data_IF_018505311179
#
_entry.id   IF_018505311179
#
_cell.length_a   1.000
_cell.length_b   1.000
_cell.length_c   1.000
_cell.angle_alpha   90.00
_cell.angle_beta   90.00
_cell.angle_gamma   90.00
#
_symmetry.space_group_name_H-M   'P 1'
#
loop_
_entity.id
_entity.type
_entity.pdbx_description
1 polymer ?
#
# COMPACT_ATOMS: atom_id res chain seq x y z
N UNK A 1 -46.07 -37.12 -30.88
CA UNK A 1 -46.01 -35.94 -29.82
C UNK A 1 -44.55 -35.93 -29.01
N UNK A 2 -44.23 -34.72 -30.28
CA UNK A 2 -42.73 -34.11 -30.30
C UNK A 2 -42.42 -32.80 -29.17
N UNK A 3 -41.47 -33.13 -28.61
CA UNK A 3 -40.85 -31.87 -27.41
C UNK A 3 -40.72 -30.77 -28.12
N UNK A 4 -41.30 -29.93 -28.46
CA UNK A 4 -40.58 -28.55 -28.75
C UNK A 4 -39.68 -28.13 -27.55
N UNK A 5 -38.42 -28.16 -28.10
CA UNK A 5 -36.86 -26.96 -27.06
C UNK A 5 -37.50 -25.97 -26.83
N UNK A 6 -37.79 -25.31 -25.72
CA UNK A 6 -37.61 -23.86 -25.71
C UNK A 6 -36.42 -23.19 -25.20
N UNK A 7 -35.72 -23.13 -26.91
CA UNK A 7 -34.98 -22.31 -27.26
C UNK A 7 -34.92 -21.18 -26.49
N UNK A 8 -34.23 -20.90 -25.94
CA UNK A 8 -33.55 -19.41 -24.55
C UNK A 8 -33.62 -18.74 -25.56
N UNK A 9 -34.39 -17.43 -26.40
CA UNK A 9 -33.95 -16.60 -26.94
C UNK A 9 -33.39 -15.39 -26.13
N UNK A 10 -32.13 -15.48 -26.04
CA UNK A 10 -31.24 -13.92 -26.05
C UNK A 10 -32.45 -13.00 -26.84
N UNK A 11 -32.96 -12.09 -26.01
CA UNK A 11 -33.44 -11.02 -26.51
C UNK A 11 -32.46 -10.19 -27.06
N UNK A 12 -32.12 -10.30 -27.99
CA UNK A 12 -31.09 -9.22 -29.20
C UNK A 12 -31.57 -8.06 -29.20
N UNK A 13 -30.89 -7.28 -28.68
CA UNK A 13 -30.86 -5.64 -28.25
C UNK A 13 -30.59 -4.82 -29.75
N UNK A 14 -31.84 -4.04 -29.58
CA UNK A 14 -32.25 -3.00 -31.09
C UNK A 14 -31.37 -2.38 -31.11
N UNK A 15 -30.46 -2.40 -32.65
CA UNK A 15 -29.12 -1.78 -32.88
C UNK A 15 -29.60 -0.09 -32.99
N UNK A 16 -30.52 0.32 -33.64
CA UNK A 16 -31.50 1.34 -33.93
C UNK A 16 -31.52 2.30 -32.31
N UNK A 17 -31.95 1.17 -31.56
CA UNK A 17 -32.36 2.29 -30.60
C UNK A 17 -30.84 2.43 -29.40
N UNK A 18 -30.35 1.21 -29.32
CA UNK A 18 -28.79 1.18 -28.86
C UNK A 18 -27.84 1.88 -29.29
N UNK A 19 -27.89 2.36 -30.44
CA UNK A 19 -26.75 3.45 -31.21
C UNK A 19 -27.18 4.93 -31.23
N UNK A 20 -28.23 5.03 -30.22
CA UNK A 20 -28.63 6.33 -29.91
C UNK A 20 -28.39 6.89 -28.66
N UNK A 21 -28.22 6.40 -27.31
CA UNK A 21 -28.33 5.84 -26.05
C UNK A 21 -27.08 7.30 -25.93
N UNK A 22 -27.77 8.24 -25.26
CA UNK A 22 -26.64 9.43 -24.87
C UNK A 22 -25.81 9.21 -23.96
N UNK A 23 -24.51 9.68 -24.18
CA UNK A 23 -23.31 9.36 -23.71
C UNK A 23 -23.22 9.49 -22.24
N UNK A 24 -23.85 10.61 -21.50
CA UNK A 24 -24.04 10.64 -19.97
C UNK A 24 -24.73 9.17 -19.69
N UNK A 25 -25.84 8.82 -20.04
CA UNK A 25 -26.21 7.26 -20.07
C UNK A 25 -25.39 5.89 -20.20
N UNK A 26 -24.57 6.40 -21.20
CA UNK A 26 -23.68 5.21 -21.24
C UNK A 26 -22.60 4.81 -20.26
N UNK A 27 -22.10 6.09 -19.90
CA UNK A 27 -21.16 6.30 -18.84
C UNK A 27 -21.65 6.02 -17.39
N UNK A 28 -22.81 6.54 -17.41
CA UNK A 28 -23.44 5.89 -15.92
C UNK A 28 -23.90 3.79 -15.65
N UNK A 29 -24.82 3.72 -17.21
CA UNK A 29 -24.26 2.21 -17.00
C UNK A 29 -23.11 1.61 -16.66
N UNK A 30 -22.21 1.81 -17.79
CA UNK A 30 -20.82 1.84 -17.57
C UNK A 30 -20.19 1.60 -15.64
N UNK A 31 -20.38 2.27 -15.22
CA UNK A 31 -20.15 2.80 -14.02
C UNK A 31 -20.91 1.58 -13.02
N UNK A 32 -21.71 0.98 -12.94
CA UNK A 32 -22.03 -0.20 -12.51
C UNK A 32 -21.66 -1.52 -12.31
N UNK A 33 -20.43 -1.66 -13.35
CA UNK A 33 -20.00 -2.81 -14.31
C UNK A 33 -18.76 -3.04 -12.94
N UNK A 34 -18.67 -4.25 -12.71
CA UNK A 34 -17.23 -4.45 -11.93
C UNK A 34 -16.01 -4.35 -12.57
N UNK A 35 -15.00 -3.68 -11.94
CA UNK A 35 -14.37 -3.34 -12.79
C UNK A 35 -13.26 -4.07 -13.93
N UNK A 36 -13.24 -5.89 -13.31
CA UNK A 36 -12.71 -6.42 -14.30
C UNK A 36 -13.43 -6.37 -15.45
N UNK A 37 -14.71 -6.30 -15.46
CA UNK A 37 -15.49 -6.39 -17.24
C UNK A 37 -15.00 -4.96 -18.06
N UNK A 38 -15.18 -3.65 -16.98
CA UNK A 38 -14.81 -2.50 -17.55
C UNK A 38 -13.38 -2.72 -18.34
N UNK A 39 -12.75 -2.94 -17.52
CA UNK A 39 -11.17 -3.05 -18.36
C UNK A 39 -11.23 -3.90 -19.16
N UNK A 40 -12.02 -4.80 -19.66
CA UNK A 40 -12.04 -5.86 -20.59
C UNK A 40 -12.86 -5.43 -21.47
N UNK A 41 -13.21 -4.28 -21.83
CA UNK A 41 -14.20 -2.91 -22.67
C UNK A 41 -13.02 -2.04 -23.17
N UNK A 42 -11.72 -2.11 -22.96
CA UNK A 42 -10.63 -1.49 -23.43
C UNK A 42 -10.28 -2.26 -24.81
N UNK A 43 -10.26 -3.00 -25.00
CA UNK A 43 -10.07 -3.87 -26.07
C UNK A 43 -11.60 -4.18 -26.94
N UNK A 44 -12.74 -3.18 -26.47
CA UNK A 44 -13.53 -3.71 -27.81
C UNK A 44 -13.64 -2.30 -28.79
N UNK A 45 -13.38 -1.25 -28.01
CA UNK A 45 -13.52 -0.05 -29.13
C UNK A 45 -12.77 1.16 -28.67
N UNK A 46 -12.17 2.30 -29.27
CA UNK A 46 -11.40 3.45 -29.23
C UNK A 46 -12.39 4.31 -28.25
N UNK A 47 -13.32 4.57 -27.90
CA UNK A 47 -14.20 5.09 -26.86
C UNK A 47 -14.07 4.51 -25.58
N UNK A 48 -14.33 3.48 -25.09
CA UNK A 48 -14.12 2.29 -24.18
C UNK A 48 -12.67 2.51 -23.77
N UNK A 49 -11.50 2.74 -24.41
CA UNK A 49 -10.72 2.78 -24.07
C UNK A 49 -9.97 3.63 -23.44
N UNK A 50 -10.74 5.30 -24.18
CA UNK A 50 -10.78 6.43 -23.55
C UNK A 50 -11.01 6.50 -22.26
N UNK A 51 -12.44 5.92 -22.18
CA UNK A 51 -13.44 6.14 -21.08
C UNK A 51 -12.45 6.14 -19.72
N UNK A 52 -12.10 4.60 -19.75
CA UNK A 52 -11.75 4.44 -18.65
C UNK A 52 -10.59 4.92 -17.86
N UNK A 53 -9.91 6.15 -18.67
CA UNK A 53 -9.06 6.74 -18.43
C UNK A 53 -9.37 8.28 -18.20
N UNK A 54 -10.54 8.38 -18.42
CA UNK A 54 -11.42 9.92 -18.35
C UNK A 54 -11.11 10.47 -16.88
N UNK A 55 -10.84 11.32 -16.39
CA UNK A 55 -10.71 11.66 -15.12
C UNK A 55 -12.52 11.61 -14.37
N UNK A 56 -13.76 12.82 -15.23
CA UNK A 56 -14.91 12.10 -15.24
C UNK A 56 -15.66 11.24 -15.06
N UNK A 57 -15.40 10.54 -15.97
CA UNK A 57 -15.37 8.86 -15.99
C UNK A 57 -15.02 8.34 -14.82
N UNK A 58 -14.08 8.07 -14.34
CA UNK A 58 -13.23 7.76 -13.25
C UNK A 58 -13.49 8.42 -11.84
N UNK A 59 -14.39 9.99 -11.58
CA UNK A 59 -14.92 10.17 -10.26
C UNK A 59 -16.12 9.78 -10.22
N UNK A 60 -17.22 9.47 -11.40
CA UNK A 60 -18.16 8.93 -11.80
C UNK A 60 -18.26 7.60 -10.98
N UNK A 61 -16.92 6.47 -11.30
CA UNK A 61 -17.14 5.52 -11.28
C UNK A 61 -16.72 4.77 -9.53
N UNK A 62 -15.72 5.82 -9.23
CA UNK A 62 -15.31 5.42 -7.89
C UNK A 62 -16.12 5.92 -6.79
N UNK A 63 -17.11 6.93 -7.33
CA UNK A 63 -18.29 7.25 -6.39
C UNK A 63 -19.36 6.26 -6.65
N UNK A 64 -19.71 5.93 -7.24
CA UNK A 64 -20.86 4.70 -7.57
C UNK A 64 -20.12 3.31 -7.27
N UNK A 65 -19.20 2.78 -7.15
CA UNK A 65 -18.49 1.48 -7.63
C UNK A 65 -17.67 1.41 -5.71
N UNK A 66 -18.29 0.08 -5.56
CA UNK A 66 -17.39 -0.52 -4.20
C UNK A 66 -16.81 -1.72 -4.77
N UNK A 67 -15.06 -0.51 -5.16
CA UNK A 67 -14.08 -1.29 -5.38
C UNK A 67 -13.80 -2.48 -4.63
N UNK A 68 -13.81 -3.70 -4.84
CA UNK A 68 -12.84 -4.53 -3.72
C UNK A 68 -11.83 -4.15 -3.37
N UNK A 69 -11.89 -3.84 -2.31
CA UNK A 69 -10.64 -3.94 -1.63
C UNK A 69 -9.40 -4.83 -0.94
N UNK A 70 -8.17 -4.79 -1.21
CA UNK A 70 -7.28 -6.09 -0.88
C UNK A 70 -6.57 -5.88 -0.13
N UNK A 71 -6.31 -6.71 0.71
CA UNK A 71 -4.95 -7.45 1.18
C UNK A 71 -4.17 -8.33 0.40
N UNK A 72 -2.86 -7.63 0.15
CA UNK A 72 -1.81 -8.39 -1.01
C UNK A 72 -0.94 -9.09 0.32
N UNK A 73 -0.59 -10.29 -0.06
CA UNK A 73 0.58 -10.87 0.94
C UNK A 73 1.68 -10.87 0.04
N UNK A 74 3.14 -10.43 0.38
CA UNK A 74 4.33 -11.00 -0.56
C UNK A 74 4.69 -11.65 1.26
N UNK A 75 5.29 -13.05 0.48
CA UNK A 75 6.21 -14.14 1.25
C UNK A 75 7.19 -14.64 0.40
N UNK A 76 8.47 -14.91 0.72
CA UNK A 76 9.78 -15.93 0.54
C UNK A 76 9.09 -16.75 -0.37
N UNK A 77 8.46 -17.57 0.09
CA UNK A 77 7.61 -18.77 -0.97
C UNK A 77 6.61 -18.64 -1.46
N UNK A 78 6.21 -17.90 -1.71
CA UNK A 78 5.18 -17.06 -2.48
C UNK A 78 5.40 -16.45 -3.92
N UNK A 79 6.17 -17.38 -5.08
CA UNK A 79 6.80 -17.07 -5.79
C UNK A 79 5.95 -16.37 -7.26
N UNK A 80 5.96 -15.06 -7.63
CA UNK A 80 4.94 -14.66 -8.41
C UNK A 80 3.68 -14.71 -8.57
N UNK A 81 3.17 -15.33 -7.36
CA UNK A 81 1.56 -15.42 -6.98
C UNK A 81 1.97 -14.86 -5.69
N UNK A 82 0.94 -13.77 -5.50
CA UNK A 82 0.53 -13.16 -4.36
C UNK A 82 -1.05 -13.43 -4.17
N UNK A 83 -0.70 -14.10 -2.65
CA UNK A 83 -2.67 -13.98 -1.73
C UNK A 83 -3.22 -12.45 -2.00
N UNK A 84 -4.09 -13.16 -2.34
CA UNK A 84 -5.15 -11.37 -2.09
C UNK A 84 -6.58 -11.93 -1.08
N UNK A 85 -6.72 -11.16 0.36
CA UNK A 85 -7.28 -11.32 0.85
C UNK A 85 -8.73 -10.22 0.04
N UNK A 86 -10.03 -10.34 0.00
CA UNK A 86 -11.10 -9.86 -0.77
C UNK A 86 -11.60 -9.34 0.70
N UNK A 87 -11.96 -8.30 0.70
CA UNK A 87 -12.17 -7.90 2.42
C UNK A 87 -13.34 -7.39 2.23
N UNK A 88 -14.71 -7.49 0.97
CA UNK A 88 -16.15 -7.14 0.81
C UNK A 88 -16.54 -8.83 0.83
N UNK A 89 -16.12 -9.61 0.35
CA UNK A 89 -16.17 -11.22 0.11
C UNK A 89 -15.63 -11.87 1.10
N UNK A 90 -15.02 -11.55 2.06
CA UNK A 90 -14.15 -12.54 3.18
C UNK A 90 -13.49 -13.31 2.53
N UNK A 91 -13.06 -13.48 1.11
CA UNK A 91 -12.60 -14.77 0.66
C UNK A 91 -11.22 -14.17 -0.19
N UNK A 92 -9.85 -15.36 -0.22
CA UNK A 92 -8.93 -15.50 -0.51
C UNK A 92 -9.20 -15.61 -1.69
N UNK A 93 -8.03 -15.02 -2.54
CA UNK A 93 -7.94 -15.06 -4.55
C UNK A 93 -6.30 -14.88 -4.19
N UNK A 94 -5.86 -15.19 -5.52
CA UNK A 94 -4.45 -14.63 -6.25
C UNK A 94 -3.93 -14.17 -7.14
N UNK A 95 -3.48 -13.32 -7.40
CA UNK A 95 -2.76 -12.76 -8.17
C UNK A 95 -1.66 -13.03 -8.75
N UNK A 96 -1.27 -13.07 -10.20
CA UNK A 96 0.06 -13.47 -10.58
C UNK A 96 0.39 -11.87 -11.12
N UNK A 97 1.72 -12.09 -11.17
CA UNK A 97 2.62 -10.87 -11.54
C UNK A 97 3.00 -11.19 -12.87
N UNK A 98 2.61 -10.29 -14.27
CA UNK A 98 2.79 -10.53 -15.23
C UNK A 98 4.15 -11.23 -15.70
N UNK A 99 4.74 -12.31 -16.10
CA UNK A 99 6.41 -12.63 -16.72
C UNK A 99 6.49 -11.73 -17.79
N UNK A 100 5.86 -10.96 -18.63
CA UNK A 100 6.73 -10.03 -19.32
C UNK A 100 6.55 -8.66 -19.14
N UNK A 101 6.47 -8.11 -17.66
CA UNK A 101 6.70 -7.29 -17.38
C UNK A 101 8.66 -7.08 -16.47
N UNK A 102 8.81 -8.86 -16.38
CA UNK A 102 10.06 -9.17 -15.85
C UNK A 102 11.19 -9.06 -16.82
N UNK A 103 12.75 -8.60 -16.49
CA UNK A 103 13.60 -8.93 -17.64
C UNK A 103 13.71 -10.26 -17.15
N UNK A 104 14.49 -11.24 -18.64
CA UNK A 104 14.71 -12.09 -18.53
C UNK A 104 15.86 -13.04 -17.33
N UNK A 105 16.53 -12.21 -16.40
CA UNK A 105 17.56 -12.19 -15.74
C UNK A 105 16.81 -12.30 -14.37
N UNK A 106 15.70 -11.86 -14.17
CA UNK A 106 14.91 -11.98 -13.07
C UNK A 106 14.65 -12.90 -12.52
N UNK A 107 15.76 -13.41 -11.67
CA UNK A 107 15.07 -15.12 -11.01
C UNK A 107 14.58 -14.39 -9.22
N UNK A 108 14.80 -13.65 -9.01
CA UNK A 108 14.30 -13.51 -7.64
C UNK A 108 13.74 -11.60 -7.86
N UNK A 109 12.99 -11.41 -7.46
CA UNK A 109 12.18 -10.03 -6.99
C UNK A 109 11.78 -9.83 -5.72
N UNK A 110 10.98 -8.96 -5.06
CA UNK A 110 10.30 -8.61 -3.33
C UNK A 110 9.32 -7.59 -4.07
N UNK A 111 8.43 -7.36 -3.49
CA UNK A 111 7.51 -6.41 -3.18
C UNK A 111 8.03 -5.32 -2.10
N UNK A 112 8.49 -4.57 -2.49
CA UNK A 112 9.11 -3.65 -1.02
C UNK A 112 7.87 -2.35 -0.56
N UNK A 113 7.17 -1.81 -1.84
CA UNK A 113 5.87 -1.02 -1.54
C UNK A 113 4.80 -1.02 -2.51
N UNK A 114 3.49 -0.45 -2.00
CA UNK A 114 2.49 -0.46 -2.93
C UNK A 114 1.70 0.77 -2.14
N UNK A 115 1.50 1.57 -3.31
CA UNK A 115 0.55 2.91 -3.58
C UNK A 115 -0.34 2.93 -4.55
N UNK A 116 -2.01 3.43 -3.95
CA UNK A 116 -2.77 3.61 -5.04
C UNK A 116 -2.83 2.18 -6.11
N UNK A 117 -2.82 1.23 -5.77
CA UNK A 117 -2.54 0.24 -6.78
C UNK A 117 -1.13 0.41 -8.02
N UNK A 118 -0.19 1.09 -7.42
CA UNK A 118 1.23 1.08 -7.97
C UNK A 118 1.44 -0.46 -6.96
N UNK A 119 3.03 -0.92 -7.80
CA UNK A 119 3.30 -1.94 -7.24
C UNK A 119 4.97 -1.73 -7.36
N UNK A 120 6.14 -1.49 -6.43
CA UNK A 120 7.72 -1.38 -6.10
C UNK A 120 8.39 -2.85 -6.14
N UNK A 121 8.78 -3.34 -6.91
CA UNK A 121 9.79 -4.23 -6.77
C UNK A 121 11.12 -3.98 -6.71
N UNK A 122 11.74 -4.98 -6.07
CA UNK A 122 13.46 -4.92 -6.19
C UNK A 122 13.27 -6.10 -7.08
N UNK A 123 14.59 -5.60 -7.86
CA UNK A 123 15.04 -6.59 -9.23
C UNK A 123 16.80 -6.84 -8.67
N UNK A 124 17.39 -7.22 -8.31
CA UNK A 124 18.72 -6.64 -7.27
C UNK A 124 19.71 -7.85 -8.45
N UNK A 125 19.46 -8.44 -9.12
CA UNK A 125 20.29 -9.11 -10.72
C UNK A 125 20.32 -8.39 -11.68
N UNK A 126 19.43 -7.35 -11.55
CA UNK A 126 19.26 -6.64 -12.72
C UNK A 126 19.65 -4.94 -12.52
N UNK A 127 19.74 -4.75 -10.89
CA UNK A 127 20.63 -3.38 -10.63
C UNK A 127 19.21 -2.58 -10.94
N UNK A 128 17.80 -2.98 -10.44
CA UNK A 128 16.70 -2.19 -11.10
C UNK A 128 15.56 -2.23 -9.94
N UNK A 129 14.44 -1.34 -9.66
CA UNK A 129 13.09 -1.74 -9.46
C UNK A 129 12.36 -1.43 -10.63
N UNK A 130 11.53 -2.66 -10.11
CA UNK A 130 10.14 -2.80 -11.30
C UNK A 130 8.79 -2.08 -10.51
N UNK A 131 8.60 -0.62 -11.05
CA UNK A 131 7.13 -0.31 -10.55
C UNK A 131 6.47 -0.63 -11.45
N UNK A 132 5.18 -1.06 -11.06
CA UNK A 132 3.95 -2.02 -12.21
C UNK A 132 2.38 -1.05 -11.53
N UNK A 133 1.18 -1.16 -12.57
CA UNK A 133 -0.02 -1.13 -12.00
C UNK A 133 -0.71 -2.32 -13.18
N UNK A 134 -0.96 -3.26 -12.15
CA UNK A 134 -1.51 -4.59 -12.87
C UNK A 134 -2.61 -4.37 -13.50
N UNK A 135 -3.50 -3.74 -12.58
CA UNK A 135 -4.64 -3.20 -13.62
C UNK A 135 -4.34 -2.44 -14.95
N UNK A 136 -3.60 -1.49 -15.02
CA UNK A 136 -2.85 -0.87 -16.24
C UNK A 136 -2.91 -2.03 -17.24
N UNK A 137 -2.09 -2.88 -17.11
CA UNK A 137 -0.72 -3.78 -17.50
C UNK A 137 0.18 -3.04 -18.17
N UNK A 138 0.47 -1.74 -16.92
CA UNK A 138 2.08 -1.41 -17.60
C UNK A 138 2.91 -1.82 -16.37
N UNK A 139 3.84 -1.39 -16.49
CA UNK A 139 5.53 -1.68 -16.12
C UNK A 139 6.62 -0.40 -16.39
N UNK A 140 7.36 -0.01 -15.75
CA UNK A 140 8.55 0.30 -15.86
C UNK A 140 9.75 -0.20 -14.92
N UNK A 141 10.82 -0.81 -15.67
CA UNK A 141 11.92 -0.76 -15.35
C UNK A 141 12.56 1.03 -14.59
N UNK A 142 13.30 0.98 -13.47
CA UNK A 142 13.74 2.51 -12.83
C UNK A 142 15.43 1.65 -12.30
N UNK A 143 16.48 1.67 -13.08
CA UNK A 143 17.76 1.46 -12.30
C UNK A 143 18.26 2.09 -11.12
N UNK A 144 18.94 1.71 -10.11
CA UNK A 144 19.52 2.05 -8.97
C UNK A 144 20.53 3.14 -9.33
N UNK A 145 20.26 4.17 -7.99
CA UNK A 145 21.04 5.49 -8.69
C UNK A 145 22.50 5.43 -8.63
N UNK A 146 22.93 3.69 -7.97
CA UNK A 146 24.20 3.80 -8.17
C UNK A 146 24.70 2.58 -8.45
N UNK A 147 26.06 1.75 -8.42
CA UNK A 147 26.10 0.09 -8.23
C UNK A 147 27.49 -0.16 -7.31
N UNK A 148 27.85 -0.93 -6.45
CA UNK A 148 26.70 -1.69 -5.70
C UNK A 148 25.79 -0.88 -5.33
N UNK A 149 24.03 -0.92 -4.78
CA UNK A 149 23.48 -0.20 -4.35
C UNK A 149 22.56 -0.87 -2.65
N UNK A 150 22.78 -0.58 -2.01
CA UNK A 150 22.00 -0.97 -0.89
C UNK A 150 20.98 -0.12 -0.49
N UNK A 151 19.84 -0.15 0.33
CA UNK A 151 18.80 0.67 0.96
C UNK A 151 18.40 0.41 2.13
N UNK A 152 18.49 0.98 3.32
CA UNK A 152 17.61 0.31 4.35
C UNK A 152 16.01 0.83 4.45
N UNK A 153 15.72 1.58 3.57
CA UNK A 153 14.07 2.09 3.14
C UNK A 153 13.89 2.78 2.20
N UNK A 154 12.97 1.97 1.65
CA UNK A 154 12.20 2.29 0.71
C UNK A 154 10.73 2.99 0.69
N UNK A 155 9.80 3.97 -0.10
CA UNK A 155 8.36 4.74 0.25
C UNK A 155 8.40 4.71 -1.22
N UNK A 156 7.20 4.10 -1.57
CA UNK A 156 6.59 4.41 -2.71
C UNK A 156 4.99 5.76 -2.81
N UNK A 157 5.65 6.70 -3.32
CA UNK A 157 4.40 7.65 -3.22
C UNK A 157 3.78 8.04 -4.46
N UNK A 158 2.32 7.71 -4.73
CA UNK A 158 1.50 8.26 -5.55
C UNK A 158 1.56 10.00 -5.95
N UNK A 159 0.93 10.55 -6.82
CA UNK A 159 0.91 11.68 -7.24
C UNK A 159 0.74 12.24 -8.26
N UNK A 160 -0.69 13.53 -8.25
CA UNK A 160 -1.48 13.58 -9.57
C UNK A 160 -1.17 13.23 -10.48
N UNK A 161 -0.19 13.23 -11.18
CA UNK A 161 0.83 13.34 -12.37
C UNK A 161 1.76 12.56 -12.43
N UNK A 162 1.88 11.16 -11.58
CA UNK A 162 2.69 9.82 -11.95
C UNK A 162 2.96 9.13 -10.27
N UNK A 163 4.18 9.49 -9.94
CA UNK A 163 5.13 8.49 -8.34
C UNK A 163 6.04 8.87 -8.40
N UNK A 164 7.02 9.17 -7.30
CA UNK A 164 8.42 9.03 -6.68
C UNK A 164 8.24 8.05 -5.40
N UNK A 165 9.56 7.81 -6.00
CA UNK A 165 10.44 6.41 -4.79
C UNK A 165 11.15 7.29 -4.38
N UNK A 166 11.04 7.52 -2.89
CA UNK A 166 11.68 7.45 -1.92
C UNK A 166 12.79 6.66 -1.26
N UNK A 167 14.32 6.77 -1.38
CA UNK A 167 14.93 5.85 -0.63
C UNK A 167 15.81 6.24 0.48
N UNK A 168 16.31 5.61 1.48
CA UNK A 168 17.17 6.14 2.25
C UNK A 168 18.29 5.21 2.22
N UNK A 169 19.49 5.60 2.12
CA UNK A 169 21.25 4.66 1.76
C UNK A 169 21.97 5.16 2.78
N UNK A 170 22.75 4.19 3.47
CA UNK A 170 23.71 4.48 3.98
C UNK A 170 25.17 4.05 3.20
N UNK A 171 26.62 4.79 3.05
CA UNK A 171 27.18 4.74 2.21
C UNK A 171 28.73 4.97 2.79
N UNK A 172 29.74 4.42 3.21
CA UNK A 172 30.92 4.57 3.73
C UNK A 172 30.89 5.66 4.77
N UNK A 173 29.89 5.55 5.88
CA UNK A 173 29.65 6.23 6.66
C UNK A 173 28.99 7.62 6.40
N UNK A 174 28.73 7.67 5.40
CA UNK A 174 27.53 9.20 5.07
C UNK A 174 26.65 8.90 4.66
N UNK A 175 24.85 9.19 4.81
CA UNK A 175 23.84 9.06 5.14
C UNK A 175 23.27 9.89 3.59
N UNK A 176 22.55 9.16 2.46
CA UNK A 176 21.86 9.84 1.61
C UNK A 176 20.65 9.63 1.80
N UNK A 177 19.49 10.48 1.38
CA UNK A 177 18.16 10.39 0.67
C UNK A 177 18.45 10.28 -1.15
N UNK A 178 17.60 10.04 -1.37
CA UNK A 178 17.39 9.31 -3.18
C UNK A 178 15.65 9.56 -3.15
N UNK A 179 15.34 10.49 -4.58
CA UNK A 179 14.01 10.39 -4.72
C UNK A 179 14.07 10.38 -6.28
N UNK A 180 13.51 9.48 -6.81
CA UNK A 180 13.14 9.27 -7.57
C UNK A 180 11.22 9.59 -8.32
N UNK A 181 11.48 11.09 -9.58
CA UNK A 181 10.47 11.11 -10.16
C UNK A 181 10.06 10.90 -11.69
N UNK A 182 8.67 10.07 -11.23
CA UNK A 182 8.28 9.28 -12.55
C UNK A 182 7.91 10.48 -14.07
N UNK A 183 8.14 11.51 -13.99
CA UNK A 183 7.86 12.91 -14.99
C UNK A 183 9.37 12.86 -15.01
N UNK A 184 10.33 13.32 -14.46
CA UNK A 184 11.58 13.43 -14.74
C UNK A 184 12.38 12.44 -15.39
N UNK A 185 12.14 10.97 -15.03
CA UNK A 185 12.58 9.64 -15.22
C UNK A 185 14.31 10.10 -14.34
N UNK A 186 14.21 10.92 -13.50
CA UNK A 186 15.98 10.71 -12.97
C UNK A 186 15.71 10.52 -11.45
N UNK A 187 16.85 10.08 -10.86
CA UNK A 187 16.70 10.51 -9.00
C UNK A 187 17.90 11.84 -8.73
N UNK A 188 17.07 12.33 -7.57
CA UNK A 188 17.72 13.19 -7.23
C UNK A 188 18.33 12.59 -5.81
N UNK A 189 19.35 13.54 -5.43
CA UNK A 189 20.33 12.83 -4.38
C UNK A 189 20.40 14.05 -3.37
N UNK A 190 19.85 13.86 -1.95
CA UNK A 190 19.89 14.80 -0.97
C UNK A 190 20.72 14.45 0.43
N UNK A 191 20.36 14.80 1.38
CA UNK A 191 21.43 14.48 2.62
C UNK A 191 20.42 13.03 3.11
N UNK A 192 20.76 12.85 3.32
CA UNK A 192 20.07 11.43 4.61
C UNK A 192 19.90 12.08 6.19
N UNK A 193 19.45 11.19 6.70
CA UNK A 193 18.97 11.42 8.30
C UNK A 193 19.67 10.30 8.95
N UNK A 194 20.75 10.58 9.80
CA UNK A 194 21.76 9.61 10.64
C UNK A 194 20.26 8.71 11.96
N UNK A 195 19.39 9.91 12.45
CA UNK A 195 18.70 8.23 13.43
C UNK A 195 17.74 7.76 13.14
N UNK A 196 17.49 7.93 11.73
CA UNK A 196 15.99 6.78 10.87
C UNK A 196 17.52 5.88 11.08
N UNK A 197 18.35 5.28 11.19
CA UNK A 197 18.85 4.32 10.19
C UNK A 197 19.73 3.23 11.75
N UNK A 198 19.31 3.49 12.26
CA UNK A 198 19.21 2.53 13.40
C UNK A 198 18.21 1.89 13.98
N UNK A 199 18.30 0.64 13.05
CA UNK A 199 17.04 -0.45 13.72
C UNK A 199 15.46 -0.36 12.78
N UNK A 200 15.64 0.80 11.88
CA UNK A 200 14.54 0.79 11.66
C UNK A 200 13.89 0.54 10.12
N UNK A 201 14.62 -0.96 9.79
CA UNK A 201 14.79 -1.45 8.46
C UNK A 201 13.63 -2.27 7.81
N UNK A 202 12.35 -1.37 8.12
CA UNK A 202 11.01 -2.30 7.62
C UNK A 202 10.18 -1.33 7.99
N UNK A 203 10.50 -0.12 8.29
CA UNK A 203 9.26 1.05 8.14
C UNK A 203 9.13 1.74 6.68
N UNK A 204 7.83 1.97 6.49
CA UNK A 204 7.83 2.67 4.87
C UNK A 204 6.98 4.28 5.87
N UNK A 205 7.84 5.45 5.29
CA UNK A 205 7.18 6.95 5.60
C UNK A 205 5.80 7.05 5.41
N UNK A 206 5.12 7.37 6.38
CA UNK A 206 3.81 8.29 5.75
C UNK A 206 3.66 9.14 5.45
N UNK A 207 3.11 8.89 4.02
CA UNK A 207 2.51 9.94 3.25
C UNK A 207 1.90 11.36 3.98
N UNK A 208 2.38 12.57 4.31
CA UNK A 208 1.21 13.68 4.53
C UNK A 208 1.64 14.93 4.45
N UNK A 209 0.62 15.67 4.05
CA UNK A 209 0.92 16.93 3.81
C UNK A 209 1.71 17.44 2.20
N UNK A 210 2.11 16.70 1.48
CA UNK A 210 3.34 16.79 0.48
C UNK A 210 4.48 15.90 1.19
N UNK A 211 4.42 15.85 2.51
CA UNK A 211 6.28 15.54 3.21
C UNK A 211 6.11 14.16 3.19
N UNK A 212 6.81 13.08 3.19
CA UNK A 212 7.50 12.24 4.45
C UNK A 212 7.57 11.92 5.94
N UNK A 213 6.76 11.28 6.59
CA UNK A 213 7.13 11.26 8.11
C UNK A 213 7.32 9.85 8.95
N UNK A 214 8.44 10.70 9.36
CA UNK A 214 8.83 8.59 9.99
C UNK A 214 9.45 9.07 11.60
N UNK A 215 9.16 7.87 12.40
CA UNK A 215 9.35 8.26 13.52
C UNK A 215 10.91 7.83 13.73
N UNK A 216 11.81 8.68 14.45
CA UNK A 216 13.43 7.67 15.32
C UNK A 216 13.04 7.06 15.87
N UNK A 217 14.62 5.90 16.36
CA UNK A 217 14.21 5.41 17.52
C UNK A 217 14.88 6.27 18.58
N UNK A 218 14.53 5.52 19.63
CA UNK A 218 14.90 6.74 21.49
C UNK A 218 16.24 7.00 21.13
N UNK A 219 15.84 8.27 21.53
CA UNK A 219 14.40 9.21 22.02
C UNK A 219 13.53 9.65 20.90
N UNK A 220 12.42 9.06 20.83
CA UNK A 220 11.30 8.70 19.88
C UNK A 220 10.75 10.37 19.53
N UNK A 221 10.82 10.43 18.26
CA UNK A 221 10.42 11.99 18.08
C UNK A 221 10.13 11.79 16.80
N UNK A 222 9.45 12.94 16.23
CA UNK A 222 8.79 12.83 14.02
C UNK A 222 9.41 13.76 13.49
N UNK A 223 9.95 13.17 12.69
CA UNK A 223 11.01 13.75 11.00
C UNK A 223 9.74 13.94 10.15
N UNK A 224 9.97 15.39 9.44
CA UNK A 224 9.41 14.70 7.77
C UNK A 224 10.45 15.20 6.99
N UNK A 225 10.50 14.75 5.91
CA UNK A 225 11.15 15.00 4.67
C UNK A 225 10.26 15.52 3.29
N UNK A 226 10.47 16.35 2.85
CA UNK A 226 9.96 17.57 2.03
C UNK A 226 10.23 16.85 0.31
N UNK A 227 9.49 15.84 -0.13
CA UNK A 227 10.16 15.51 -1.42
C UNK A 227 10.42 16.16 -2.20
N UNK A 228 10.36 17.73 -2.36
CA UNK A 228 10.72 18.38 -3.38
C UNK A 228 11.81 19.18 -3.49
N UNK A 229 12.09 19.89 -2.07
CA UNK A 229 13.20 20.52 -1.44
C UNK A 229 14.38 19.65 -0.84
N UNK A 230 14.33 18.17 -0.49
CA UNK A 230 14.85 17.49 0.36
C UNK A 230 15.13 17.96 1.58
N UNK A 231 14.30 18.38 2.31
CA UNK A 231 14.96 19.06 3.67
C UNK A 231 14.27 18.19 4.39
N UNK A 232 15.42 17.96 5.78
CA UNK A 232 14.56 17.40 6.37
C UNK A 232 13.89 18.77 7.84
N UNK A 233 13.18 18.20 8.65
CA UNK A 233 12.37 19.48 9.28
C UNK A 233 12.30 17.93 11.43
N UNK A 234 12.45 18.06 11.98
CA UNK A 234 11.41 18.02 13.27
C UNK A 234 10.87 18.36 13.56
N UNK A 235 9.89 17.82 14.17
CA UNK A 235 8.24 17.64 14.20
C UNK A 235 8.35 18.17 15.41
N UNK A 236 7.63 19.66 16.32
CA UNK A 236 7.79 19.97 17.65
C UNK A 236 6.70 19.19 17.90
N UNK A 237 6.75 18.49 19.01
CA UNK A 237 5.32 17.58 19.23
C UNK A 237 6.17 16.93 20.28
N UNK A 238 5.07 16.66 21.74
CA UNK A 238 5.38 16.22 22.95
C UNK A 238 5.12 14.51 22.45
N UNK A 239 6.19 13.91 22.33
CA UNK A 239 6.20 12.30 22.31
C UNK A 239 5.23 11.48 23.61
N UNK A 240 4.44 10.82 23.67
CA UNK A 240 3.57 9.21 24.87
C UNK A 240 5.03 9.20 25.50
N UNK A 241 4.52 9.55 27.09
CA UNK A 241 6.03 9.30 27.48
C UNK A 241 5.61 6.92 27.76
N UNK A 242 6.90 6.81 27.98
CA UNK A 242 7.15 4.97 28.09
C UNK A 242 6.76 4.47 27.33
N UNK A 243 6.83 5.08 25.63
CA UNK A 243 6.85 4.64 24.42
C UNK A 243 7.96 3.54 24.62
N UNK A 244 8.03 2.57 23.91
CA UNK A 244 8.74 1.16 23.34
C UNK A 244 9.35 1.20 21.87
N UNK A 245 8.08 1.46 21.34
CA UNK A 245 8.25 1.33 19.84
C UNK A 245 6.85 2.42 19.20
N UNK A 246 7.50 3.04 18.10
CA UNK A 246 6.28 3.88 17.15
C UNK A 246 6.67 3.76 15.89
N UNK A 247 4.97 3.51 15.33
CA UNK A 247 4.67 3.53 13.54
C UNK A 247 3.83 4.31 13.27
N UNK A 248 4.10 5.51 12.48
CA UNK A 248 3.08 6.08 11.68
C UNK A 248 2.36 5.44 10.59
N UNK A 249 1.65 6.06 10.71
CA UNK A 249 0.38 5.77 9.43
C UNK A 249 -0.24 7.07 9.18
N UNK A 250 -0.59 7.32 7.67
CA UNK A 250 -1.59 8.52 7.05
C UNK A 250 -2.75 8.22 6.62
N UNK A 251 -3.59 8.97 6.67
CA UNK A 251 -4.92 9.12 5.99
C UNK A 251 -4.60 10.13 4.94
N UNK A 252 -4.26 10.05 3.45
CA UNK A 252 -3.72 10.52 2.58
C UNK A 252 -5.47 11.20 2.22
N UNK A 253 -6.46 10.49 2.16
CA UNK A 253 -7.71 10.69 1.89
C UNK A 253 -8.39 12.20 2.63
N UNK A 254 -8.15 12.25 4.04
CA UNK A 254 -8.53 12.87 4.78
C UNK A 254 -7.63 13.90 5.79
N UNK A 255 -6.39 13.21 5.23
CA UNK A 255 -5.32 14.47 5.09
C UNK A 255 -4.54 14.14 7.10
N UNK A 256 -5.11 13.18 7.52
CA UNK A 256 -4.53 12.83 9.19
C UNK A 256 -3.30 11.98 9.53
N UNK A 257 -3.04 12.13 10.28
CA UNK A 257 -1.51 11.32 10.41
C UNK A 257 -2.03 10.64 12.40
N UNK A 258 -1.71 9.28 11.95
CA UNK A 258 -1.88 8.44 13.06
C UNK A 258 -0.45 7.73 13.51
N UNK A 259 -0.32 7.27 14.66
CA UNK A 259 1.06 6.77 15.30
C UNK A 259 -0.14 5.87 16.29
N UNK A 260 0.74 4.26 16.08
CA UNK A 260 0.71 3.30 17.02
C UNK A 260 1.31 3.15 17.68
N UNK A 261 1.80 3.06 19.07
CA UNK A 261 2.88 2.86 19.80
C UNK A 261 2.31 1.50 21.09
N UNK A 262 3.52 1.35 21.15
CA UNK A 262 4.06 -0.17 22.19
C UNK A 262 4.40 1.12 23.75
N UNK A 263 3.88 0.76 24.59
CA UNK A 263 3.96 1.17 26.19
C UNK A 263 4.05 0.62 26.97
N UNK A 264 5.52 0.56 27.98
CA UNK A 264 5.97 0.01 28.35
C UNK A 264 7.28 0.55 29.60
N UNK A 265 8.13 -0.19 29.71
CA UNK A 265 9.33 -0.26 30.46
C UNK A 265 10.41 -0.83 29.93
N UNK A 266 11.85 -0.66 30.58
CA UNK A 266 13.12 -1.54 29.82
C UNK A 266 12.91 -2.06 28.53
N UNK A 267 12.25 -1.08 27.55
CA UNK A 267 12.17 -1.99 26.05
C UNK A 267 10.88 -2.88 25.98
N UNK A 268 10.09 -3.24 26.98
CA UNK A 268 9.65 -4.24 26.97
C UNK A 268 7.68 -3.43 27.54
N UNK A 269 7.01 -3.62 26.00
CA UNK A 269 5.74 -3.40 25.70
C UNK A 269 5.20 -4.25 26.44
N UNK A 270 4.03 -3.68 27.31
CA UNK A 270 2.98 -4.08 27.97
C UNK A 270 1.64 -3.79 27.51
N UNK A 271 1.38 -2.82 26.77
CA UNK A 271 0.06 -2.20 26.01
C UNK A 271 0.42 -1.81 24.94
N UNK A 272 -0.59 -0.92 24.01
CA UNK A 272 -0.44 -0.99 22.62
C UNK A 272 -1.47 0.36 22.63
N UNK A 273 -1.33 1.39 22.07
CA UNK A 273 -2.58 2.51 21.83
C UNK A 273 -2.12 3.18 20.31
N UNK A 274 -2.92 3.77 19.95
CA UNK A 274 -3.30 4.67 18.99
C UNK A 274 -3.98 5.89 19.20
N UNK A 275 -3.24 7.12 18.70
CA UNK A 275 -2.92 8.16 18.50
C UNK A 275 -3.03 8.97 17.11
N UNK A 276 -3.91 10.30 17.47
CA UNK A 276 -4.09 11.12 16.21
C UNK A 276 -3.27 12.22 16.33
N UNK A 277 -2.90 12.49 15.63
CA UNK A 277 -2.46 13.88 14.85
C UNK A 277 -3.46 15.11 15.51
N UNK A 278 -3.66 15.69 16.26
CA UNK A 278 -4.65 17.41 16.07
C UNK A 278 -3.94 18.14 15.04
N UNK A 279 -5.15 19.14 15.09
CA UNK A 279 -4.70 20.23 14.12
C UNK A 279 -3.52 21.24 15.00
N UNK A 280 -3.51 21.13 16.04
CA UNK A 280 -2.43 21.65 16.60
C UNK A 280 -0.97 20.92 16.62
N UNK A 281 -1.06 19.97 15.91
CA UNK A 281 0.50 19.22 16.31
C UNK A 281 0.46 18.15 17.48
N UNK A 282 -1.00 18.34 18.22
CA UNK A 282 -0.80 17.12 19.36
C UNK A 282 -1.27 15.81 19.46
N UNK A 283 -0.33 14.77 20.08
CA UNK A 283 -0.95 13.64 19.99
C UNK A 283 -1.94 13.03 21.08
N UNK A 284 -3.23 12.86 20.41
CA UNK A 284 -4.62 12.63 21.14
C UNK A 284 -4.62 11.41 21.23
N UNK A 285 -4.66 10.18 22.32
CA UNK A 285 -4.94 9.04 22.09
C UNK A 285 -6.58 9.24 21.63
N UNK A 286 -6.72 7.81 20.70
CA UNK A 286 -8.04 7.28 20.11
C UNK A 286 -8.61 6.08 20.79
N UNK A 287 -7.87 5.19 20.83
CA UNK A 287 -8.15 4.07 21.54
C UNK A 287 -7.18 2.97 22.04
N UNK A 288 -7.15 2.12 22.68
CA UNK A 288 -6.69 1.28 23.20
C UNK A 288 -6.36 -0.03 22.66
N UNK A 289 -5.45 -0.79 22.35
CA UNK A 289 -5.67 -2.40 22.04
C UNK A 289 -6.35 -3.59 23.61
N UNK A 290 -7.57 -4.27 23.17
CA UNK A 290 -7.93 -5.00 23.87
C UNK A 290 -7.08 -5.55 24.96
N UNK A 291 -6.76 -5.75 26.02
CA UNK A 291 -5.76 -6.83 26.72
C UNK A 291 -5.75 -8.17 26.00
N UNK A 292 -6.14 -8.80 25.69
CA UNK A 292 -6.15 -10.01 25.16
C UNK A 292 -5.44 -9.79 23.97
N UNK A 293 -6.11 -9.18 23.15
CA UNK A 293 -5.56 -9.01 21.82
C UNK A 293 -4.09 -8.44 21.52
N UNK A 294 -3.93 -7.53 23.20
CA UNK A 294 -2.54 -6.90 23.22
C UNK A 294 -1.47 -8.26 23.43
N UNK A 295 -1.87 -8.92 24.58
CA UNK A 295 -1.06 -10.26 25.17
C UNK A 295 -1.29 -11.14 23.47
N UNK A 296 -1.68 -11.65 23.04
CA UNK A 296 -1.21 -11.96 21.78
C UNK A 296 -0.32 -11.42 20.85
N UNK A 297 -0.22 -9.89 20.38
CA UNK A 297 0.29 -9.58 20.01
C UNK A 297 1.58 -8.98 20.04
N UNK A 298 2.10 -8.46 21.56
CA UNK A 298 3.01 -8.52 22.28
C UNK A 298 3.84 -10.13 22.59
N UNK A 299 3.34 -11.08 22.92
CA UNK A 299 3.85 -12.31 22.81
C UNK A 299 4.74 -12.54 21.63
N UNK A 300 4.29 -12.53 20.26
CA UNK A 300 5.06 -12.60 19.15
C UNK A 300 5.83 -11.55 18.66
N UNK A 301 5.82 -10.59 19.04
CA UNK A 301 6.83 -9.64 18.67
C UNK A 301 7.71 -9.26 20.19
N UNK A 302 7.65 -10.33 20.99
CA UNK A 302 8.57 -9.56 22.14
C UNK A 302 9.98 -9.39 21.77
N UNK A 303 10.46 -7.76 22.38
CA UNK A 303 11.66 -7.68 21.93
C UNK A 303 12.39 -7.37 20.60
N UNK A 304 11.42 -7.65 19.64
CA UNK A 304 11.23 -7.84 18.24
C UNK A 304 10.89 -7.01 17.28
N UNK A 305 10.30 -5.65 17.65
CA UNK A 305 9.25 -4.60 17.85
C UNK A 305 9.68 -3.75 16.66
N UNK A 306 10.91 -4.14 15.97
CA UNK A 306 11.35 -3.71 14.49
C UNK A 306 10.82 -4.28 13.72
N UNK A 307 10.57 -5.28 13.43
CA UNK A 307 9.84 -6.28 12.86
C UNK A 307 8.29 -6.14 12.52
N UNK A 308 7.39 -5.15 13.84
CA UNK A 308 5.99 -4.64 13.61
C UNK A 308 6.11 -3.64 12.60
N UNK A 309 5.24 -3.11 11.74
CA UNK A 309 4.77 -2.18 10.61
C UNK A 309 3.08 -1.86 10.46
N UNK A 310 3.27 -0.68 10.31
CA UNK A 310 1.49 -0.18 10.21
C UNK A 310 1.86 0.36 8.84
N UNK A 311 0.31 0.01 8.06
CA UNK A 311 -0.31 0.96 6.95
C UNK A 311 -1.96 1.21 7.09
N UNK A 312 -2.39 2.23 5.48
CA UNK A 312 -3.57 2.03 6.14
C UNK A 312 -4.38 1.29 4.84
N UNK A 313 -5.95 1.10 4.97
CA UNK A 313 -6.23 0.47 3.92
C UNK A 313 -7.99 1.09 4.26
N UNK A 314 -8.24 1.82 3.81
CA UNK A 314 -9.29 2.55 3.51
C UNK A 314 -9.91 3.30 5.50
N UNK A 315 -10.08 2.66 5.47
CA UNK A 315 -10.85 3.19 7.33
C UNK A 315 -10.18 2.08 8.20
N UNK A 316 -9.51 1.41 7.62
CA UNK A 316 -8.35 0.65 8.71
C UNK A 316 -7.04 0.82 8.99
N UNK A 317 -6.35 0.89 10.24
CA UNK A 317 -5.27 0.76 10.57
C UNK A 317 -4.51 -0.57 10.72
N UNK A 318 -3.59 -0.90 9.73
CA UNK A 318 -3.46 -2.34 10.25
C UNK A 318 -2.11 -2.41 10.42
N UNK A 319 -1.93 -3.44 11.91
CA UNK A 319 -0.43 -3.68 12.29
C UNK A 319 -0.59 -5.00 12.32
N UNK A 320 0.78 -4.94 11.34
CA UNK A 320 1.33 -6.30 11.01
C UNK A 320 2.80 -6.70 11.88
N UNK A 321 3.36 -7.97 11.72
CA UNK A 321 4.56 -8.09 11.98
C UNK A 321 5.29 -9.19 10.78
N UNK A 322 6.41 -9.02 10.98
CA UNK A 322 7.27 -9.50 9.80
C UNK A 322 7.39 -11.32 10.33
N UNK A 323 7.29 -11.62 10.96
CA UNK A 323 7.32 -13.11 11.67
C UNK A 323 5.85 -13.61 12.01
N UNK A 324 4.69 -12.78 11.83
CA UNK A 324 3.14 -13.38 11.92
C UNK A 324 2.55 -13.19 10.99
N UNK A 325 1.99 -14.09 10.33
CA UNK A 325 0.75 -14.20 9.45
C UNK A 325 -0.41 -13.29 9.56
N UNK A 326 -0.73 -13.38 10.72
CA UNK A 326 -2.54 -12.33 10.88
C UNK A 326 -2.11 -10.81 10.94
N UNK A 327 -3.16 -10.32 10.45
CA UNK A 327 -3.31 -8.91 10.89
C UNK A 327 -4.37 -8.56 11.72
N UNK A 328 -3.71 -7.67 12.74
CA UNK A 328 -4.31 -7.10 13.48
C UNK A 328 -4.42 -5.84 12.77
N UNK A 329 -6.02 -4.95 13.29
CA UNK A 329 -6.61 -3.94 12.26
C UNK A 329 -7.57 -3.26 13.51
N UNK A 330 -7.10 -1.96 13.41
CA UNK A 330 -8.53 -1.03 14.17
C UNK A 330 -9.05 -0.54 12.95
N UNK A 331 -10.59 -0.40 12.62
CA UNK A 331 -11.23 0.19 12.43
C UNK A 331 -11.88 1.78 12.96
N UNK A 332 -11.00 2.28 12.65
CA UNK A 332 -11.36 4.03 12.84
C UNK A 332 -12.81 4.69 13.31
N UNK A 333 -13.33 4.38 12.11
CA UNK A 333 -14.62 5.42 12.61
C UNK A 333 -15.60 4.39 13.75
N UNK A 334 -15.50 3.42 13.49
CA UNK A 334 -16.02 2.47 14.79
C UNK A 334 -14.75 1.90 16.48
N UNK A 335 -13.91 2.56 15.99
CA UNK A 335 -13.18 2.23 16.98
C UNK A 335 -12.50 1.45 17.91
N UNK A 336 -12.87 -0.11 16.70
CA UNK A 336 -12.92 -1.33 17.27
C UNK A 336 -11.86 -2.28 16.72
N UNK A 337 -11.27 -3.00 17.38
CA UNK A 337 -9.98 -3.92 17.16
C UNK A 337 -10.59 -5.01 16.88
N UNK A 338 -9.70 -6.06 15.32
CA UNK A 338 -10.16 -7.19 14.94
C UNK A 338 -9.13 -7.85 14.43
N UNK A 339 -9.14 -8.99 14.17
CA UNK A 339 -7.95 -10.11 13.39
C UNK A 339 -8.35 -10.16 11.84
N UNK A 340 -7.84 -10.20 11.68
CA UNK A 340 -7.83 -10.84 9.65
C UNK A 340 -7.41 -12.20 9.77
N UNK A 341 -8.11 -13.65 9.26
CA UNK A 341 -7.79 -14.39 9.57
C UNK A 341 -6.46 -14.95 8.71
N UNK A 342 -5.55 -16.06 9.17
CA UNK A 342 -4.37 -16.13 8.03
C UNK A 342 -4.98 -16.95 6.90
N UNK A 343 -3.85 -16.46 5.95
CA UNK A 343 -4.06 -16.98 4.38
C UNK A 343 -3.50 -18.42 4.68
N UNK A 344 -4.25 -19.52 4.12
CA UNK A 344 -4.86 -20.48 4.12
C UNK A 344 -3.48 -21.64 3.22
N UNK A 345 -3.14 -21.11 2.08
CA UNK A 345 -2.13 -20.77 1.70
C UNK A 345 -0.51 -20.99 1.83
N UNK A 346 -0.44 -20.62 3.06
CA UNK A 346 0.73 -20.66 3.76
C UNK A 346 1.23 -21.48 4.69
N UNK A 347 2.14 -22.27 4.59
CA UNK A 347 2.15 -23.47 5.68
C UNK A 347 2.64 -22.85 6.73
N UNK A 348 1.91 -23.71 7.81
CA UNK A 348 2.28 -23.82 9.15
C UNK A 348 3.66 -23.66 9.58
N UNK A 349 4.55 -23.74 9.39
CA UNK A 349 6.21 -23.82 9.51
C UNK A 349 6.82 -22.83 9.67
N UNK A 350 6.90 -22.48 10.50
CA UNK A 350 8.14 -21.76 10.95
C UNK A 350 9.01 -20.75 9.72
N UNK A 351 7.80 -20.21 9.39
CA UNK A 351 8.26 -19.28 7.93
C UNK A 351 8.48 -17.72 8.51
N UNK A 352 9.37 -16.78 8.33
CA UNK A 352 9.61 -15.37 8.50
C UNK A 352 9.43 -14.92 7.10
N UNK A 353 8.89 -13.27 7.45
CA UNK A 353 8.90 -12.73 5.76
C UNK A 353 7.68 -12.23 5.44
N UNK A 354 6.80 -12.43 6.72
CA UNK A 354 4.95 -12.19 5.75
C UNK A 354 5.34 -10.45 5.71
N UNK A 355 4.70 -10.05 4.53
CA UNK A 355 5.07 -8.49 4.09
C UNK A 355 3.35 -7.93 3.55
N UNK A 356 2.56 -7.69 4.36
CA UNK A 356 1.43 -7.14 4.07
C UNK A 356 1.18 -5.65 3.35
N UNK A 357 0.35 -5.70 2.08
CA UNK A 357 0.06 -4.29 1.19
C UNK A 357 -1.06 -4.54 1.05
N UNK A 358 -1.40 -2.81 1.39
CA UNK A 358 -3.05 -2.39 1.09
C UNK A 358 -2.97 -2.72 -0.86
N UNK A 359 -4.22 -2.90 -1.04
CA UNK A 359 -4.07 -2.95 -2.40
C UNK A 359 -5.37 -2.38 -3.03
N UNK A 360 -5.45 -1.13 -2.90
CA UNK A 360 -6.79 -0.51 -3.59
C UNK A 360 -6.74 -0.22 -4.74
N UNK A 361 -7.40 -0.95 -5.83
CA UNK A 361 -7.40 -0.27 -6.85
C UNK A 361 -8.16 1.14 -7.07
N UNK A 362 -6.84 1.85 -7.83
CA UNK A 362 -7.02 3.28 -8.08
C UNK A 362 -7.17 3.54 -9.98
N UNK A 363 -8.14 3.70 -10.01
CA UNK A 363 -8.50 4.54 -11.51
C UNK A 363 -7.37 5.42 -12.12
N UNK A 364 -7.48 6.41 -11.21
CA UNK A 364 -6.19 7.42 -11.70
C UNK A 364 -4.72 6.98 -11.97
N UNK A 365 -4.45 5.88 -11.33
CA UNK A 365 -3.14 5.39 -11.31
C UNK A 365 -3.18 4.96 -12.65
N UNK A 366 -4.41 4.40 -13.72
CA UNK A 366 -4.35 3.92 -15.01
C UNK A 366 -3.90 4.99 -16.20
N UNK A 367 -4.27 6.52 -15.78
CA UNK A 367 -3.73 7.37 -16.48
C UNK A 367 -2.95 8.04 -17.39
#
# INVERSE_FOLDING_TARGET
>A
MIAKSLKDRSAAMDPGIWSKLPQELLEHILSFLPLKTLLNLRSTCKHFKSLVFSPSFISKYSSASLFSSFFLLSHPQCYSNFPLYDTICGAWRKIALPLSFLPPSAAQFNLLSSCNGLFCFSLPNSSSFLVCNLLAKSSRLIQFPFFPFAFEMLTLVSTPHGYKIFLLCSKFSSNYAFVYDSKVHSWRQFDGFQPLLADNFHQEGASFNGSLYFATTEPFSVVCFDLENGKWENLDTEMPRELTFVRLVSNTDEGKLYMVGGLGRNGISRSMKLWEMDDGGNWVEVERLPELMCRKFLSVCYHNYEHVYCFWHQDMICVCCHTWPEILYCKVSRRTWHWIPKCPSIPDKWSCGFRWFSFVPDLYTLA
#
